data_IF_589568155078
#
_entry.id   IF_589568155078
#
_cell.length_a   1.000
_cell.length_b   1.000
_cell.length_c   1.000
_cell.angle_alpha   90.00
_cell.angle_beta   90.00
_cell.angle_gamma   90.00
#
_symmetry.space_group_name_H-M   'P 1'
#
loop_
_entity.id
_entity.type
_entity.pdbx_description
1 polymer ?
#
# COMPACT_ATOMS: atom_id res chain seq x y z
N UNK A 1 -11.98 -5.26 4.17
CA UNK A 1 -12.53 -5.65 2.96
C UNK A 1 -13.94 -5.95 2.65
N UNK A 2 -14.35 -7.43 3.53
CA UNK A 2 -15.00 -8.11 3.79
C UNK A 2 -16.49 -7.02 4.02
N UNK A 3 -16.16 -6.46 4.63
CA UNK A 3 -17.45 -5.58 4.76
C UNK A 3 -17.85 -4.48 3.95
N UNK A 4 -16.76 -4.49 3.13
CA UNK A 4 -17.50 -3.67 1.48
C UNK A 4 -18.02 -4.58 0.79
N UNK A 5 -17.73 -5.59 0.55
CA UNK A 5 -18.12 -6.75 -0.09
C UNK A 5 -20.02 -7.11 0.11
N UNK A 6 -20.09 -7.04 1.05
CA UNK A 6 -21.54 -6.82 1.80
C UNK A 6 -22.49 -5.56 1.29
N UNK A 7 -21.85 -4.54 1.74
CA UNK A 7 -22.51 -3.35 1.24
C UNK A 7 -22.35 -2.87 -0.21
N UNK A 8 -21.36 -2.83 -0.68
CA UNK A 8 -21.33 -2.82 -2.37
C UNK A 8 -22.26 -3.92 -3.23
N UNK A 9 -21.63 -4.88 -2.69
CA UNK A 9 -22.54 -6.28 -3.65
C UNK A 9 -20.68 -6.78 -4.90
N UNK A 10 -21.79 -7.80 -5.64
CA UNK A 10 -20.62 -8.24 -6.42
C UNK A 10 -20.28 -7.35 -7.48
N UNK A 11 -21.13 -6.70 -8.17
CA UNK A 11 -20.62 -5.38 -9.01
C UNK A 11 -20.17 -4.37 -9.05
N UNK A 12 -20.50 -3.23 -7.64
CA UNK A 12 -19.78 -2.16 -7.47
C UNK A 12 -18.13 -3.18 -6.75
N UNK A 13 -18.41 -3.85 -6.23
CA UNK A 13 -17.00 -3.96 -5.57
C UNK A 13 -15.50 -4.40 -6.27
N UNK A 14 -15.89 -5.05 -7.42
CA UNK A 14 -14.92 -4.54 -8.57
C UNK A 14 -14.20 -3.69 -8.49
N UNK A 15 -14.62 -2.32 -8.46
CA UNK A 15 -14.44 -1.30 -8.81
C UNK A 15 -13.91 -0.09 -7.42
N UNK A 16 -14.13 -1.29 -5.92
CA UNK A 16 -13.42 -0.77 -4.85
C UNK A 16 -11.68 -1.16 -4.76
N UNK A 17 -11.13 -0.60 -4.11
CA UNK A 17 -9.27 -0.89 -3.74
C UNK A 17 -9.06 -1.21 -4.54
N UNK A 18 -9.34 -0.51 -6.08
CA UNK A 18 -8.66 -0.71 -7.01
C UNK A 18 -7.19 0.15 -7.55
N UNK A 19 -6.45 -0.39 -6.45
CA UNK A 19 -5.16 0.25 -6.43
C UNK A 19 -4.51 0.13 -7.66
N UNK A 20 -4.22 -1.06 -8.84
CA UNK A 20 -3.47 -1.31 -10.32
C UNK A 20 -4.50 -0.19 -10.78
N UNK A 21 -5.21 -0.13 -10.83
CA UNK A 21 -5.68 1.37 -12.14
C UNK A 21 -5.75 2.19 -11.73
N UNK A 22 -5.14 2.63 -10.11
CA UNK A 22 -5.09 3.84 -9.57
C UNK A 22 -4.18 4.38 -10.12
N UNK A 23 -2.99 3.06 -9.94
CA UNK A 23 -1.77 3.29 -10.08
C UNK A 23 -1.29 3.33 -11.65
N UNK A 24 -2.11 2.92 -12.35
CA UNK A 24 -1.70 2.85 -13.98
C UNK A 24 -2.32 4.13 -14.57
N UNK A 25 -3.20 4.76 -13.98
CA UNK A 25 -3.80 5.96 -14.35
C UNK A 25 -2.73 7.26 -13.82
N UNK A 26 -1.92 7.61 -12.56
CA UNK A 26 -1.52 8.28 -12.12
C UNK A 26 0.22 8.31 -12.28
N UNK A 27 0.46 7.16 -12.50
CA UNK A 27 2.08 6.55 -12.41
C UNK A 27 2.33 6.41 -10.77
N UNK A 28 1.44 6.58 -9.90
CA UNK A 28 2.00 6.43 -8.19
C UNK A 28 0.36 6.15 -7.73
N UNK A 29 0.63 6.20 -6.08
CA UNK A 29 -0.19 5.61 -5.82
C UNK A 29 0.05 5.55 -4.20
N UNK A 30 -0.45 6.54 -3.29
CA UNK A 30 -0.52 6.43 -1.73
C UNK A 30 -1.09 5.71 -0.69
N UNK A 31 -0.17 4.98 0.53
CA UNK A 31 -0.65 4.13 0.63
C UNK A 31 -0.60 4.31 2.62
N UNK A 32 -1.12 3.87 3.17
CA UNK A 32 -1.06 4.27 4.55
C UNK A 32 -1.97 3.10 5.53
N UNK A 33 -1.68 3.52 7.06
CA UNK A 33 -2.73 2.97 8.18
C UNK A 33 -3.87 2.93 8.23
N UNK A 34 -4.14 4.46 7.57
CA UNK A 34 -5.33 5.04 8.48
C UNK A 34 -5.42 5.25 10.01
N UNK A 35 -4.21 5.21 10.67
CA UNK A 35 -4.00 5.00 12.07
C UNK A 35 -4.95 6.17 12.67
N UNK A 36 -5.94 5.55 13.74
CA UNK A 36 -5.87 4.81 14.42
C UNK A 36 -7.15 3.59 13.99
N UNK A 37 -7.46 3.70 12.81
CA UNK A 37 -8.52 2.96 12.48
C UNK A 37 -7.74 1.21 12.24
N UNK A 38 -6.46 1.36 11.39
CA UNK A 38 -5.61 0.78 11.87
C UNK A 38 -4.41 0.46 12.64
N UNK A 39 -4.07 -0.59 12.70
CA UNK A 39 -2.58 -0.52 13.55
C UNK A 39 -1.83 0.87 12.94
N UNK A 40 -1.04 1.00 13.34
CA UNK A 40 0.17 2.15 13.35
C UNK A 40 1.62 1.57 12.36
N UNK A 41 1.56 0.24 12.52
CA UNK A 41 2.81 -1.00 11.72
C UNK A 41 2.57 -0.52 10.26
N UNK A 42 3.46 -0.14 9.37
CA UNK A 42 3.39 0.00 8.16
C UNK A 42 4.09 -1.17 7.72
N UNK A 43 3.96 -2.04 7.80
CA UNK A 43 4.32 -3.37 7.22
C UNK A 43 3.37 -4.43 6.67
N UNK A 44 1.90 -3.88 8.16
CA UNK A 44 0.72 -4.48 7.41
C UNK A 44 0.17 -3.96 6.52
N UNK A 45 0.53 -2.29 6.02
CA UNK A 45 0.05 -1.93 5.10
C UNK A 45 0.80 -2.41 4.02
N UNK A 46 2.30 -2.95 4.05
CA UNK A 46 2.55 -3.24 2.76
C UNK A 46 2.53 -4.57 2.09
N UNK A 47 2.25 -5.70 3.57
CA UNK A 47 1.94 -7.15 3.53
C UNK A 47 0.42 -7.25 2.64
N UNK A 48 -0.63 -6.41 3.06
CA UNK A 48 -2.20 -6.71 2.50
C UNK A 48 -2.31 -5.69 1.43
N UNK A 49 -1.28 -4.72 0.54
CA UNK A 49 -1.15 -4.02 -0.97
C UNK A 49 -0.06 -5.16 -1.54
N UNK A 50 0.54 -5.95 -1.22
CA UNK A 50 1.17 -6.95 -2.03
C UNK A 50 0.13 -8.37 -1.60
N UNK A 51 -0.17 -8.92 -0.91
CA UNK A 51 -0.82 -9.93 -1.14
C UNK A 51 -2.29 -10.29 -0.67
N UNK A 52 -2.98 -9.19 -0.19
CA UNK A 52 -4.75 -9.02 -0.94
C UNK A 52 -5.12 -9.49 0.55
N UNK A 53 -4.20 -9.93 1.76
CA UNK A 53 -5.00 -10.84 2.47
C UNK A 53 -4.83 -10.18 4.18
N UNK A 54 -5.81 -10.71 4.94
CA UNK A 54 -5.69 -10.73 6.30
C UNK A 54 -4.19 -11.22 6.81
N UNK A 55 -3.73 -10.49 8.31
CA UNK A 55 -2.93 -11.55 8.77
C UNK A 55 -2.61 -12.84 9.13
N UNK A 56 -3.94 -13.51 9.14
CA UNK A 56 -4.31 -14.96 9.09
C UNK A 56 -4.19 -16.01 8.09
N UNK A 57 -4.15 -15.24 6.67
CA UNK A 57 -3.97 -15.52 5.55
C UNK A 57 -4.83 -15.65 4.60
N UNK A 58 -5.99 -14.87 5.42
CA UNK A 58 -7.22 -15.43 4.39
C UNK A 58 -8.03 -14.14 3.51
N UNK A 59 -8.47 -14.04 2.69
CA UNK A 59 -8.93 -15.03 1.86
C UNK A 59 -7.16 -15.88 0.91
N UNK A 60 -7.56 -17.56 0.94
CA UNK A 60 -7.04 -18.03 0.36
C UNK A 60 -5.71 -17.13 -1.00
N UNK A 61 -6.65 -17.30 -1.51
CA UNK A 61 -6.25 -16.78 -3.09
C UNK A 61 -6.06 -14.97 -2.85
N UNK A 62 -6.23 -14.59 -1.90
CA UNK A 62 -6.26 -12.69 -1.62
C UNK A 62 -7.44 -12.21 -2.46
N UNK A 63 -7.98 -11.15 -2.04
CA UNK A 63 -9.08 -10.10 -2.66
C UNK A 63 -8.70 -9.36 -3.94
N UNK A 64 -9.27 -9.98 -5.02
CA UNK A 64 -9.09 -9.06 -6.03
C UNK A 64 -7.32 -8.75 -6.95
N UNK A 65 -7.09 -10.25 -7.02
CA UNK A 65 -5.77 -9.83 -6.69
C UNK A 65 -5.18 -8.96 -8.10
N UNK A 66 -5.65 -8.83 -9.02
CA UNK A 66 -4.81 -8.04 -10.29
C UNK A 66 -4.91 -6.70 -9.34
N UNK A 67 -5.39 -6.21 -8.73
CA UNK A 67 -5.03 -4.92 -7.61
C UNK A 67 -3.81 -5.04 -6.90
N UNK A 68 -3.45 -6.21 -6.70
CA UNK A 68 -2.44 -6.54 -5.78
C UNK A 68 -1.42 -5.02 -6.36
N UNK A 69 -0.11 -4.40 -5.46
CA UNK A 69 1.18 -4.10 -5.95
C UNK A 69 2.16 -5.22 -5.84
N UNK A 70 3.21 -4.88 -6.87
CA UNK A 70 4.22 -5.65 -6.66
C UNK A 70 5.00 -5.12 -5.10
N UNK A 71 6.18 -6.24 -4.84
CA UNK A 71 6.99 -5.63 -3.58
C UNK A 71 7.31 -4.16 -3.73
N UNK A 72 7.74 -3.75 -5.23
CA UNK A 72 8.37 -2.67 -5.23
C UNK A 72 7.78 -1.50 -5.18
N UNK A 73 5.92 -2.09 -5.56
CA UNK A 73 5.10 -0.57 -5.81
C UNK A 73 4.88 -0.44 -4.43
N UNK A 74 4.72 -1.69 -3.19
CA UNK A 74 4.17 -1.52 -2.12
C UNK A 74 5.23 -0.97 -1.77
N UNK A 75 6.23 -0.58 -1.43
CA UNK A 75 7.57 -0.12 -0.51
C UNK A 75 7.54 1.21 -1.12
N UNK A 76 7.14 1.51 -2.33
CA UNK A 76 7.04 2.96 -3.03
C UNK A 76 5.99 3.59 -2.15
N UNK A 77 4.86 3.04 -2.42
CA UNK A 77 3.75 3.53 -1.80
C UNK A 77 3.54 4.44 -0.41
N UNK A 78 4.38 3.86 0.46
CA UNK A 78 4.69 3.89 1.37
C UNK A 78 5.53 4.55 2.05
N UNK A 79 6.21 5.23 1.06
CA UNK A 79 7.76 5.59 1.48
C UNK A 79 7.39 7.05 0.17
N UNK A 80 8.53 7.10 -0.77
CA UNK A 80 8.49 7.87 -1.91
C UNK A 80 7.39 8.41 -2.58
N UNK A 81 5.84 7.69 -2.87
CA UNK A 81 4.95 8.46 -3.00
C UNK A 81 4.20 8.84 -2.30
N UNK A 82 4.43 8.97 -0.85
CA UNK A 82 3.82 9.31 0.20
C UNK A 82 4.60 10.64 0.45
N UNK A 83 5.70 11.17 0.75
CA UNK A 83 6.78 12.16 0.67
C UNK A 83 5.92 12.87 -0.70
N UNK A 84 5.96 12.66 -1.99
CA UNK A 84 5.39 12.98 -3.38
C UNK A 84 4.11 13.63 -2.87
N UNK A 85 2.91 12.86 -2.75
CA UNK A 85 1.69 13.18 -2.05
C UNK A 85 1.74 14.75 -1.03
N UNK A 86 2.69 14.47 0.02
CA UNK A 86 3.11 15.39 1.05
C UNK A 86 3.98 16.96 0.52
N UNK A 87 4.36 16.68 -1.10
CA UNK A 87 5.35 17.78 -1.69
C UNK A 87 6.65 17.84 -0.48
N UNK A 88 7.09 16.61 -0.33
CA UNK A 88 8.22 16.40 0.78
C UNK A 88 9.60 15.25 0.13
N UNK A 89 9.19 15.22 -1.76
CA UNK A 89 9.98 14.11 -2.24
C UNK A 89 11.35 14.93 -2.50
N UNK A 90 11.33 15.83 -2.43
CA UNK A 90 12.89 16.54 -2.12
C UNK A 90 13.86 16.11 -0.78
N UNK A 91 13.03 15.70 0.11
CA UNK A 91 13.37 15.92 1.29
C UNK A 91 13.57 14.81 2.25
N UNK A 92 12.68 13.57 1.55
CA UNK A 92 12.29 12.65 2.57
C UNK A 92 11.75 11.43 1.45
N UNK A 93 11.46 9.99 2.08
CA UNK A 93 11.03 9.33 1.26
C UNK A 93 12.11 8.29 0.66
N UNK A 94 13.06 8.75 0.04
CA UNK A 94 14.29 7.76 -0.45
C UNK A 94 15.74 7.92 0.15
N UNK A 95 16.99 7.43 0.18
CA UNK A 95 17.89 7.09 0.68
C UNK A 95 18.85 7.68 -0.38
N UNK A 96 19.18 9.26 -1.10
CA UNK A 96 19.41 10.14 -1.81
C UNK A 96 20.26 11.04 -1.39
N UNK A 97 21.31 11.20 -1.60
CA UNK A 97 22.34 12.65 -1.16
C UNK A 97 21.26 14.11 -1.29
N UNK A 98 21.62 14.83 0.02
CA UNK A 98 21.04 15.47 -0.04
C UNK A 98 19.60 15.83 1.25
N UNK A 99 18.59 14.84 1.14
CA UNK A 99 17.48 13.85 1.86
C UNK A 99 18.17 14.17 3.31
N UNK A 100 16.79 13.96 3.96
CA UNK A 100 17.21 13.34 5.34
C UNK A 100 17.33 12.08 5.38
N UNK A 101 18.19 11.81 6.53
CA UNK A 101 18.51 10.52 6.81
C UNK A 101 17.75 9.77 7.46
N UNK A 102 16.49 9.60 7.19
CA UNK A 102 15.28 8.96 7.75
C UNK A 102 15.73 7.33 6.92
N UNK A 103 15.78 6.79 7.77
CA UNK A 103 15.86 5.02 7.11
C UNK A 103 15.46 3.94 8.27
N UNK A 104 15.04 3.16 7.54
CA UNK A 104 14.84 1.49 8.63
C UNK A 104 15.87 0.28 8.17
N UNK A 105 16.49 -0.28 8.67
CA UNK A 105 17.07 -1.74 9.16
C UNK A 105 16.40 -2.87 8.65
N UNK A 106 15.86 -3.72 8.02
CA UNK A 106 15.15 -4.53 8.14
C UNK A 106 16.03 -5.94 8.15
N UNK A 107 15.51 -6.91 9.16
CA UNK A 107 16.41 -8.04 9.08
C UNK A 107 16.12 -8.77 8.12
N UNK A 108 15.43 -9.24 6.99
CA UNK A 108 15.03 -10.20 5.96
C UNK A 108 14.38 -8.72 5.08
N UNK A 109 14.99 -9.39 3.50
CA UNK A 109 14.46 -9.02 2.29
C UNK A 109 12.92 -8.74 2.50
N UNK A 110 12.66 -7.22 1.71
CA UNK A 110 11.37 -7.94 1.33
C UNK A 110 10.99 -8.18 0.01
#
# INVERSE_FOLDING_TARGET
MDWAGERLGPERIKNAYAYQRLLQQNGWVINGTDFPIEDIDPMRTYYAAVTRKHLDGTPAEGFQMENALTPEQALRSITIWVAKGCFLEHRKGSIEVGKDADYVILDQKL
#
